data_IF_021524462931
#
_entry.id   IF_021524462931
#
_cell.length_a   1.000
_cell.length_b   1.000
_cell.length_c   1.000
_cell.angle_alpha   90.00
_cell.angle_beta   90.00
_cell.angle_gamma   90.00
#
_symmetry.space_group_name_H-M   'P 1'
#
loop_
_entity.id
_entity.type
_entity.pdbx_description
1 polymer ?
#
# COMPACT_ATOMS: atom_id res chain seq x y z
N UNK A 1 -5.23 36.71 -5.42
CA UNK A 1 -4.67 36.08 -6.22
C UNK A 1 -4.87 36.01 -7.31
N UNK A 2 -4.38 36.07 -8.63
CA UNK A 2 -4.76 35.71 -9.65
C UNK A 2 -4.49 34.34 -9.81
N UNK A 3 -6.25 33.62 -10.04
CA UNK A 3 -6.38 32.12 -10.25
C UNK A 3 -5.78 31.55 -11.69
N UNK A 4 -4.82 31.38 -11.47
CA UNK A 4 -4.09 30.74 -12.78
C UNK A 4 -4.77 29.39 -13.41
N UNK A 5 -5.83 29.74 -14.40
CA UNK A 5 -6.87 28.71 -14.65
C UNK A 5 -5.79 27.57 -15.47
N UNK A 6 -5.59 26.59 -15.16
CA UNK A 6 -5.33 25.58 -16.01
C UNK A 6 -6.04 24.75 -16.74
N UNK A 7 -5.43 24.56 -18.04
CA UNK A 7 -6.83 23.95 -19.38
C UNK A 7 -6.96 22.22 -18.89
N UNK A 8 -7.96 21.59 -18.23
CA UNK A 8 -8.40 20.34 -17.98
C UNK A 8 -8.03 19.68 -19.36
N UNK A 9 -6.63 19.22 -19.70
CA UNK A 9 -6.41 18.32 -20.92
C UNK A 9 -6.22 16.99 -20.48
N UNK A 10 -6.62 16.69 -19.61
CA UNK A 10 -6.86 15.21 -19.07
C UNK A 10 -7.88 14.16 -19.76
N UNK A 11 -8.27 14.40 -20.38
CA UNK A 11 -9.03 13.81 -21.22
C UNK A 11 -8.03 13.10 -22.69
N UNK A 12 -7.73 14.20 -23.11
CA UNK A 12 -6.88 14.19 -24.32
C UNK A 12 -5.62 13.67 -24.27
N UNK A 13 -5.07 13.52 -22.98
CA UNK A 13 -3.71 13.54 -22.48
C UNK A 13 -4.22 11.97 -22.46
N UNK A 14 -5.18 11.53 -21.55
CA UNK A 14 -5.73 9.97 -21.61
C UNK A 14 -5.88 9.18 -23.15
N UNK A 15 -6.10 10.11 -23.67
CA UNK A 15 -6.82 9.71 -25.35
C UNK A 15 -5.07 8.96 -25.61
N UNK A 16 -4.42 9.81 -25.97
CA UNK A 16 -3.05 9.82 -26.40
C UNK A 16 -1.89 8.37 -26.18
N UNK A 17 -2.21 8.84 -24.28
CA UNK A 17 -1.59 7.40 -23.74
C UNK A 17 -2.03 6.61 -24.09
N UNK A 18 -3.55 5.76 -24.64
CA UNK A 18 -4.30 4.78 -24.65
C UNK A 18 -3.55 4.56 -26.41
N UNK A 19 -3.80 5.33 -27.08
CA UNK A 19 -3.36 5.13 -28.64
C UNK A 19 -2.06 4.92 -28.54
N UNK A 20 -0.43 5.41 -27.68
CA UNK A 20 0.56 5.17 -27.67
C UNK A 20 0.43 3.05 -27.20
N UNK A 21 -0.57 2.61 -26.63
CA UNK A 21 -0.64 1.18 -26.14
C UNK A 21 0.05 1.33 -24.38
N UNK A 22 0.17 2.48 -23.94
CA UNK A 22 0.66 2.53 -22.92
C UNK A 22 -0.12 1.85 -21.38
N UNK A 23 -1.31 2.27 -21.98
CA UNK A 23 -2.45 1.68 -20.58
C UNK A 23 -3.21 0.13 -21.18
N UNK A 24 -2.46 -0.39 -22.36
CA UNK A 24 -2.64 -1.91 -22.35
C UNK A 24 -2.54 -2.82 -21.50
N UNK A 25 -3.60 -3.72 -20.76
CA UNK A 25 -2.74 -5.15 -19.82
C UNK A 25 -2.35 -5.55 -20.13
N UNK A 26 -1.68 -6.29 -19.12
CA UNK A 26 -0.40 -6.92 -19.28
C UNK A 26 -0.68 -8.53 -18.30
N UNK A 27 -1.66 -9.09 -19.33
CA UNK A 27 -2.00 -10.28 -18.37
C UNK A 27 -0.84 -11.50 -18.27
N UNK A 28 -0.11 -11.36 -19.10
CA UNK A 28 1.08 -12.82 -19.18
C UNK A 28 2.04 -12.45 -18.11
N UNK A 29 2.88 -10.97 -17.84
CA UNK A 29 3.28 -10.25 -17.36
C UNK A 29 2.87 -10.27 -15.79
N UNK A 30 1.58 -10.02 -15.27
CA UNK A 30 0.69 -10.47 -14.16
C UNK A 30 0.71 -11.54 -13.61
N UNK A 31 0.84 -12.80 -14.50
CA UNK A 31 0.43 -14.29 -14.51
C UNK A 31 1.73 -14.67 -13.55
N UNK A 32 2.90 -14.49 -14.74
CA UNK A 32 4.33 -14.48 -14.38
C UNK A 32 4.45 -14.25 -13.07
N UNK A 33 4.41 -12.99 -12.45
CA UNK A 33 4.60 -12.65 -11.42
C UNK A 33 3.77 -13.13 -10.11
N UNK A 34 2.74 -13.56 -10.51
CA UNK A 34 1.76 -13.98 -9.14
C UNK A 34 2.27 -15.13 -9.21
N UNK A 35 2.49 -15.99 -10.20
CA UNK A 35 2.84 -17.91 -10.23
C UNK A 35 4.53 -17.59 -9.23
N UNK A 36 5.17 -16.52 -9.35
CA UNK A 36 6.70 -16.49 -9.00
C UNK A 36 6.67 -16.27 -7.31
N UNK A 37 5.54 -15.35 -7.41
CA UNK A 37 5.25 -15.09 -5.55
C UNK A 37 4.93 -16.41 -5.19
N UNK A 38 3.96 -16.96 -5.93
CA UNK A 38 3.08 -18.39 -4.88
C UNK A 38 4.34 -19.24 -5.31
N UNK A 39 4.98 -19.25 -5.75
CA UNK A 39 6.03 -20.47 -5.95
C UNK A 39 7.37 -20.28 -4.72
N UNK A 40 7.68 -18.89 -4.73
CA UNK A 40 8.63 -18.10 -3.67
C UNK A 40 8.37 -18.79 -2.43
N UNK A 41 6.79 -18.57 -2.28
CA UNK A 41 6.42 -18.77 -0.29
C UNK A 41 6.51 -19.86 -0.30
N UNK A 42 6.09 -21.05 -1.52
CA UNK A 42 6.12 -22.32 -1.10
C UNK A 42 7.15 -22.30 -0.78
N UNK A 43 8.31 -22.38 -1.26
CA UNK A 43 9.51 -22.24 -1.37
C UNK A 43 10.30 -21.52 0.38
N UNK A 44 9.99 -20.60 0.45
CA UNK A 44 10.37 -20.12 1.50
C UNK A 44 9.68 -20.82 2.77
N UNK A 45 8.99 -21.26 2.82
CA UNK A 45 7.98 -22.28 4.14
C UNK A 45 8.46 -23.70 3.78
N UNK A 46 8.73 -24.29 2.74
CA UNK A 46 8.59 -26.05 2.89
C UNK A 46 10.63 -26.09 2.80
N UNK A 47 11.13 -25.16 2.88
CA UNK A 47 12.88 -25.13 3.13
C UNK A 47 13.09 -24.42 4.44
N UNK A 48 12.00 -23.64 5.41
CA UNK A 48 12.42 -22.85 6.35
C UNK A 48 13.64 -23.01 7.36
N UNK A 49 13.01 -24.59 7.99
CA UNK A 49 14.41 -25.10 8.50
C UNK A 49 15.79 -25.41 8.43
N UNK A 50 16.36 -24.96 7.31
CA UNK A 50 17.52 -24.74 6.54
C UNK A 50 17.64 -23.40 6.36
N UNK A 51 17.65 -22.33 6.81
CA UNK A 51 17.90 -20.97 6.45
C UNK A 51 18.10 -20.60 8.13
N UNK A 52 19.36 -19.30 7.66
CA UNK A 52 18.89 -18.79 9.08
C UNK A 52 17.77 -17.65 9.30
N UNK A 53 17.42 -17.82 10.76
CA UNK A 53 16.10 -16.83 10.71
C UNK A 53 16.27 -15.27 10.26
N UNK A 54 16.85 -14.91 10.22
CA UNK A 54 17.16 -13.45 9.47
C UNK A 54 17.37 -13.47 8.53
N UNK A 55 18.00 -14.35 7.50
CA UNK A 55 18.01 -14.56 6.07
C UNK A 55 16.12 -15.01 5.87
N UNK A 56 16.05 -15.71 6.54
CA UNK A 56 14.37 -15.81 6.10
C UNK A 56 13.72 -15.13 6.26
N UNK A 57 13.73 -14.00 7.24
CA UNK A 57 13.07 -13.08 7.41
C UNK A 57 13.38 -11.97 6.32
N UNK A 58 14.44 -11.44 5.90
CA UNK A 58 14.63 -10.68 4.81
C UNK A 58 14.48 -11.33 3.51
N UNK A 59 14.31 -12.40 3.16
CA UNK A 59 13.79 -13.03 1.92
C UNK A 59 12.13 -13.37 1.84
N UNK A 60 11.74 -13.15 3.24
CA UNK A 60 9.73 -13.09 3.19
C UNK A 60 9.54 -11.28 2.54
N UNK A 61 10.78 -10.57 3.48
CA UNK A 61 10.19 -9.04 3.26
C UNK A 61 10.28 -8.96 1.55
N UNK A 62 11.00 -9.89 0.95
CA UNK A 62 11.44 -9.40 -0.71
C UNK A 62 9.88 -9.83 -1.00
N UNK A 63 9.34 -11.33 -0.69
CA UNK A 63 8.36 -12.27 -1.35
C UNK A 63 6.80 -10.91 -1.04
N UNK A 64 6.78 -10.63 0.89
CA UNK A 64 6.15 -9.74 0.87
C UNK A 64 5.51 -8.39 -0.04
N UNK A 65 6.53 -7.80 0.01
CA UNK A 65 6.64 -6.87 -0.85
C UNK A 65 5.99 -6.79 -2.22
N UNK A 66 6.61 -7.82 -3.12
CA UNK A 66 5.98 -8.24 -4.03
C UNK A 66 4.71 -8.05 -4.03
N UNK A 67 4.21 -9.41 -3.33
CA UNK A 67 2.81 -9.16 -3.11
C UNK A 67 2.01 -8.19 -2.70
N UNK A 68 2.63 -6.99 -2.20
CA UNK A 68 1.78 -5.66 -2.21
C UNK A 68 1.75 -5.25 -3.48
N UNK A 69 2.55 -5.54 -4.32
CA UNK A 69 3.02 -4.74 -5.45
C UNK A 69 2.00 -5.56 -6.64
N UNK A 70 1.50 -6.55 -6.68
CA UNK A 70 0.99 -7.79 -7.35
C UNK A 70 -0.63 -7.08 -6.85
N UNK A 71 -0.32 -7.06 -5.49
CA UNK A 71 -1.95 -7.47 -5.34
C UNK A 71 -2.54 -5.77 -5.56
N UNK A 72 -2.28 -4.67 -5.39
CA UNK A 72 -2.01 -3.22 -5.97
C UNK A 72 -2.35 -3.44 -7.82
N UNK A 73 -1.25 -4.14 -8.59
CA UNK A 73 -1.57 -3.55 -10.04
C UNK A 73 -2.65 -4.36 -10.26
N UNK A 74 -3.06 -5.41 -9.91
CA UNK A 74 -4.42 -5.93 -10.04
C UNK A 74 -5.50 -5.13 -9.41
N UNK A 75 -5.04 -4.67 -8.34
CA UNK A 75 -6.52 -3.83 -7.92
C UNK A 75 -6.73 -2.61 -8.94
N UNK A 76 -6.05 -1.80 -9.50
CA UNK A 76 -6.08 -0.69 -10.31
C UNK A 76 -6.12 -1.61 -11.82
N UNK A 77 -6.36 -3.33 -12.04
CA UNK A 77 -6.64 -3.89 -13.46
C UNK A 77 -5.64 -3.71 -14.27
N UNK A 78 -4.66 -3.40 -13.85
CA UNK A 78 -3.42 -3.47 -14.73
C UNK A 78 -3.18 -4.52 -15.59
N UNK A 79 -2.80 -5.92 -14.89
CA UNK A 79 -3.31 -7.21 -15.09
C UNK A 79 -4.72 -7.52 -15.75
N UNK A 80 -5.46 -7.70 -15.34
CA UNK A 80 -6.91 -7.95 -15.90
C UNK A 80 -7.61 -6.36 -15.98
N UNK A 81 -8.67 -7.00 -17.11
CA UNK A 81 -9.88 -5.77 -17.64
C UNK A 81 -11.05 -6.18 -16.28
N UNK A 82 -10.94 -7.40 -16.14
CA UNK A 82 -12.73 -7.46 -14.66
C UNK A 82 -12.22 -7.17 -13.88
N UNK A 83 -12.50 -5.86 -12.96
CA UNK A 83 -13.00 -5.81 -11.64
C UNK A 83 -12.95 -6.72 -10.30
N UNK A 84 -14.68 -7.27 -10.98
CA UNK A 84 -14.62 -8.77 -10.33
C UNK A 84 -13.65 -9.24 -9.83
N UNK A 85 -13.00 -10.06 -10.99
CA UNK A 85 -11.89 -11.04 -11.15
C UNK A 85 -10.80 -10.14 -10.21
N UNK A 86 -10.79 -9.61 -10.92
CA UNK A 86 -9.01 -8.65 -10.48
C UNK A 86 -9.19 -8.48 -8.67
N UNK A 87 -10.45 -8.07 -7.95
CA UNK A 87 -10.46 -8.32 -6.57
C UNK A 87 -10.36 -9.74 -5.98
N UNK A 88 -10.74 -10.78 -6.61
CA UNK A 88 -10.62 -11.76 -6.00
C UNK A 88 -9.31 -12.75 -6.31
N UNK A 89 -8.66 -12.27 -7.18
CA UNK A 89 -7.24 -12.77 -7.94
C UNK A 89 -5.92 -11.63 -6.52
N UNK A 90 -6.44 -10.85 -6.50
CA UNK A 90 -5.79 -10.01 -5.37
C UNK A 90 -5.37 -10.91 -3.95
N UNK A 91 -6.39 -12.04 -3.51
CA UNK A 91 -6.94 -12.06 -2.28
C UNK A 91 -5.43 -13.00 -2.00
N UNK A 92 -5.05 -14.17 -2.63
CA UNK A 92 -3.98 -14.79 -2.84
C UNK A 92 -2.59 -13.85 -1.88
N UNK A 93 -2.30 -12.58 -2.87
CA UNK A 93 -1.13 -11.81 -2.61
C UNK A 93 -1.49 -10.52 -0.93
N UNK A 94 -3.08 -10.17 -0.75
CA UNK A 94 -3.18 -9.55 0.30
C UNK A 94 -3.73 -10.61 1.64
N UNK A 95 -4.60 -10.97 1.55
CA UNK A 95 -5.59 -11.34 2.69
C UNK A 95 -4.89 -12.77 3.00
N UNK A 96 -4.23 -13.80 2.18
CA UNK A 96 -3.39 -14.86 2.49
C UNK A 96 -1.96 -14.46 2.91
N UNK A 97 -1.37 -13.95 2.14
CA UNK A 97 0.68 -13.75 2.18
C UNK A 97 0.69 -12.47 2.92
N UNK A 98 -0.43 -11.18 3.12
CA UNK A 98 0.08 -10.27 3.98
C UNK A 98 -1.31 -10.02 5.16
N UNK A 99 -2.10 -10.92 5.46
CA UNK A 99 -3.31 -10.62 6.15
C UNK A 99 -3.84 -9.05 6.21
N UNK A 100 -4.23 -8.70 4.47
CA UNK A 100 -4.39 -7.44 4.28
C UNK A 100 -5.85 -7.52 3.64
N UNK A 101 -6.50 -6.47 3.83
CA UNK A 101 -7.89 -6.50 3.15
C UNK A 101 -7.92 -5.66 1.30
N UNK A 102 -7.95 -6.59 0.07
CA UNK A 102 -7.99 -6.07 -0.68
C UNK A 102 -9.55 -4.97 -0.83
N UNK A 103 -10.42 -5.15 -0.21
CA UNK A 103 -11.66 -4.33 -0.08
C UNK A 103 -11.15 -2.65 0.62
N UNK A 104 -10.84 -3.32 1.30
CA UNK A 104 -10.30 -2.07 1.93
C UNK A 104 -9.32 -1.39 1.63
N UNK A 105 -7.95 -1.96 1.23
CA UNK A 105 -7.10 -1.34 0.13
C UNK A 105 -8.04 -0.51 -1.41
N UNK A 106 -8.76 -1.13 -2.18
CA UNK A 106 -9.56 -0.87 -2.99
C UNK A 106 -10.19 0.84 -2.34
N UNK A 107 -11.14 0.81 -1.12
CA UNK A 107 -11.70 2.06 -0.62
C UNK A 107 -10.60 3.22 -0.38
N UNK A 108 -9.45 2.49 0.44
CA UNK A 108 -8.52 3.89 0.91
C UNK A 108 -8.00 4.18 0.10
N UNK A 109 -7.52 3.42 -1.09
CA UNK A 109 -6.26 3.90 -2.13
C UNK A 109 -7.02 4.80 -3.28
N UNK A 110 -8.25 3.49 -4.13
CA UNK A 110 -8.74 3.93 -5.05
C UNK A 110 -9.93 4.63 -5.16
N UNK A 111 -10.50 4.66 -4.02
CA UNK A 111 -12.13 5.24 -4.40
C UNK A 111 -11.42 6.38 -3.26
N UNK A 112 -10.61 7.26 -2.00
CA UNK A 112 -10.47 8.27 -1.45
C UNK A 112 -9.34 8.70 -2.17
N UNK A 113 -8.60 7.59 -2.01
CA UNK A 113 -6.79 8.49 -2.01
C UNK A 113 -6.70 8.81 -3.50
N UNK A 114 -6.87 8.19 -4.59
CA UNK A 114 -6.75 8.64 -5.67
C UNK A 114 -7.58 9.80 -6.27
N UNK A 115 -8.69 9.57 -5.74
CA UNK A 115 -9.85 10.69 -6.65
C UNK A 115 -9.87 11.83 -5.43
N UNK A 116 -9.04 11.83 -4.42
CA UNK A 116 -9.43 13.28 -3.55
C UNK A 116 -8.23 13.15 -2.66
N UNK A 117 -6.83 13.18 -3.33
CA UNK A 117 -5.90 13.29 -3.14
C UNK A 117 -5.60 14.47 -2.12
N UNK A 118 -5.29 14.99 -0.61
CA UNK A 118 -4.60 15.67 0.25
C UNK A 118 -5.95 16.60 0.28
N UNK A 119 -7.39 16.36 -0.18
CA UNK A 119 -7.98 16.84 0.40
C UNK A 119 -8.45 16.59 1.72
N UNK A 120 -8.34 17.73 2.80
CA UNK A 120 -8.82 17.44 4.28
C UNK A 120 -10.14 16.75 4.34
N UNK A 121 -10.53 15.71 5.30
CA UNK A 121 -11.51 15.15 5.61
C UNK A 121 -11.71 14.49 4.43
N UNK A 122 -11.32 14.09 3.29
CA UNK A 122 -11.32 12.78 2.40
C UNK A 122 -10.75 11.68 2.39
N UNK A 123 -9.03 12.24 1.98
CA UNK A 123 -7.73 11.66 1.94
C UNK A 123 -7.24 11.42 3.70
N UNK A 124 -7.74 10.10 4.02
CA UNK A 124 -6.97 9.77 5.31
C UNK A 124 -5.42 9.86 5.31
N UNK A 125 -4.64 9.93 4.32
CA UNK A 125 -3.14 9.66 4.48
C UNK A 125 -2.90 11.38 5.34
N UNK A 126 -2.99 12.18 4.71
CA UNK A 126 -3.02 13.52 5.36
C UNK A 126 -3.04 13.57 6.75
N UNK A 127 -3.94 12.94 7.50
CA UNK A 127 -3.84 13.06 8.60
C UNK A 127 -3.37 12.47 9.90
N UNK A 128 -1.97 11.47 8.94
CA UNK A 128 -0.83 11.46 9.75
C UNK A 128 -0.52 12.39 10.74
N UNK A 129 0.28 12.37 12.25
CA UNK A 129 0.81 12.74 13.16
C UNK A 129 -0.32 14.37 13.60
N UNK A 130 -1.28 13.62 13.97
CA UNK A 130 -2.37 14.81 14.50
C UNK A 130 -2.45 15.63 13.28
N UNK A 131 -2.95 15.47 11.60
CA UNK A 131 -2.59 16.66 10.57
C UNK A 131 -1.55 17.21 10.57
N UNK A 132 -0.31 17.26 10.70
CA UNK A 132 1.05 17.88 10.64
C UNK A 132 1.09 18.40 9.04
N UNK A 133 0.88 17.83 8.32
CA UNK A 133 0.64 18.05 6.86
C UNK A 133 -0.56 18.73 6.25
N UNK A 134 -1.19 19.10 6.96
CA UNK A 134 -2.22 20.03 6.35
C UNK A 134 -2.64 21.50 7.03
N UNK A 135 -3.27 22.43 6.85
CA UNK A 135 -3.61 23.60 6.96
C UNK A 135 -3.83 23.48 8.35
N UNK A 136 -4.86 22.82 8.72
CA UNK A 136 -5.60 22.62 10.22
C UNK A 136 -4.92 21.33 11.36
N UNK A 137 -3.61 21.88 11.47
CA UNK A 137 -2.84 21.30 11.77
C UNK A 137 -3.74 20.82 13.46
N UNK A 138 -3.58 19.93 14.16
CA UNK A 138 -3.83 19.57 15.32
C UNK A 138 -2.86 19.90 16.77
N UNK A 139 -3.56 19.84 17.65
CA UNK A 139 -2.69 20.88 18.77
C UNK A 139 -2.60 19.98 20.18
N UNK A 140 -2.08 18.85 19.79
CA UNK A 140 -1.44 17.35 20.99
C UNK A 140 -0.11 18.08 21.03
N UNK A 141 0.16 18.48 22.77
CA UNK A 141 1.26 19.01 23.09
C UNK A 141 2.63 17.71 22.88
N UNK A 142 1.65 16.53 23.30
CA UNK A 142 3.40 15.57 22.93
C UNK A 142 3.66 15.40 21.53
N UNK A 143 2.58 14.95 21.03
CA UNK A 143 3.12 15.03 19.01
C UNK A 143 3.74 16.36 18.61
N UNK A 144 3.60 17.20 19.23
CA UNK A 144 4.24 18.47 18.88
C UNK A 144 5.54 18.88 19.34
N UNK A 145 5.76 18.43 20.57
CA UNK A 145 7.14 18.16 20.95
C UNK A 145 7.76 16.93 21.01
N UNK A 146 7.63 16.09 19.89
CA UNK A 146 8.35 14.65 19.32
C UNK A 146 8.16 14.16 18.24
N UNK A 147 7.61 14.94 17.53
CA UNK A 147 6.84 14.73 16.00
C UNK A 147 7.93 14.12 15.45
N UNK A 148 9.36 14.42 15.53
CA UNK A 148 9.99 14.10 14.24
C UNK A 148 10.36 12.47 14.96
N UNK A 149 10.58 12.05 16.38
CA UNK A 149 10.94 10.83 17.27
C UNK A 149 9.72 10.02 16.70
N UNK A 150 8.40 10.01 16.92
CA UNK A 150 7.19 9.66 16.42
C UNK A 150 6.99 9.64 15.31
N UNK A 151 7.48 10.87 14.35
CA UNK A 151 7.57 10.20 12.99
C UNK A 151 8.26 8.90 12.41
N UNK A 152 9.52 9.21 12.98
CA UNK A 152 10.55 7.99 12.40
C UNK A 152 10.22 6.87 13.22
N UNK A 153 9.45 6.66 14.38
CA UNK A 153 9.45 5.35 15.30
C UNK A 153 7.80 4.69 14.12
N UNK A 154 6.84 5.54 14.23
CA UNK A 154 5.58 4.70 13.62
C UNK A 154 5.76 4.40 12.15
N UNK A 155 6.76 4.63 11.29
CA UNK A 155 7.44 3.71 10.36
C UNK A 155 7.55 2.39 10.25
N UNK A 156 7.83 2.10 11.42
CA UNK A 156 7.80 0.59 11.28
C UNK A 156 6.72 -0.39 12.35
N UNK A 157 5.30 0.43 11.81
CA UNK A 157 4.23 -0.01 12.56
C UNK A 157 3.39 0.03 11.20
N UNK A 158 3.74 0.83 10.00
CA UNK A 158 2.79 0.72 9.02
C UNK A 158 2.46 -0.80 8.38
N UNK A 159 3.16 -2.03 8.28
CA UNK A 159 2.76 -3.11 8.20
C UNK A 159 1.64 -3.64 8.95
N UNK A 160 1.70 -3.96 10.28
CA UNK A 160 1.10 -4.17 11.26
C UNK A 160 -0.44 -3.39 11.28
N UNK A 161 -0.68 -1.54 11.39
CA UNK A 161 -1.18 -0.84 11.07
C UNK A 161 -2.47 -1.61 9.23
N UNK A 162 -1.88 -1.60 8.90
CA UNK A 162 -2.67 -2.22 7.81
C UNK A 162 -3.70 -3.54 8.06
N UNK A 163 -3.01 -4.21 8.67
CA UNK A 163 -3.71 -5.57 8.95
C UNK A 163 -4.87 -5.13 9.81
N UNK A 164 -4.18 -4.23 10.98
CA UNK A 164 -5.50 -3.27 11.97
C UNK A 164 -6.50 -3.07 11.28
N UNK A 165 -6.19 -2.19 10.55
CA UNK A 165 -7.31 -1.50 9.47
C UNK A 165 -8.01 -2.28 8.33
N UNK A 166 -7.40 -3.36 8.07
CA UNK A 166 -8.36 -4.05 7.40
C UNK A 166 -9.04 -5.23 7.90
N UNK A 167 -8.71 -5.14 9.54
CA UNK A 167 -9.61 -6.48 9.97
C UNK A 167 -10.72 -5.41 10.52
N UNK A 168 -10.62 -4.09 11.13
CA UNK A 168 -11.58 -3.29 11.33
C UNK A 168 -12.63 -3.11 10.47
N UNK A 169 -12.47 -2.74 9.32
CA UNK A 169 -13.10 -2.58 8.15
C UNK A 169 -14.04 -3.67 6.91
N UNK A 170 -12.79 -5.01 7.21
CA UNK A 170 -14.29 -6.96 6.65
C UNK A 170 -15.23 -7.01 7.98
N UNK A 171 -14.53 -6.30 9.46
CA UNK A 171 -15.56 -6.66 10.28
C UNK A 171 -16.80 -5.68 10.44
N UNK A 172 -16.83 -4.27 10.10
CA UNK A 172 -17.65 -3.98 9.96
C UNK A 172 -18.64 -3.81 8.90
N UNK A 173 -17.94 -4.22 8.03
CA UNK A 173 -18.28 -4.28 6.37
C UNK A 173 -18.90 -5.92 6.29
N UNK A 174 -18.83 -6.46 7.18
CA UNK A 174 -19.61 -8.05 7.40
C UNK A 174 -18.91 -8.65 6.27
N UNK A 175 -17.66 -8.97 5.76
CA UNK A 175 -16.98 -9.03 4.51
C UNK A 175 -16.26 -10.68 5.23
N UNK A 176 -17.25 -11.64 5.05
CA UNK A 176 -16.44 -13.08 5.67
C UNK A 176 -15.59 -13.84 5.25
N UNK A 177 -16.12 -13.69 3.93
CA UNK A 177 -14.98 -14.65 2.80
C UNK A 177 -13.90 -13.95 3.10
N UNK A 178 -13.39 -12.69 2.59
CA UNK A 178 -12.05 -11.98 3.06
C UNK A 178 -11.67 -12.13 4.45
N UNK A 179 -12.77 -12.06 5.18
CA UNK A 179 -11.75 -12.50 6.77
C UNK A 179 -11.37 -13.49 7.03
N UNK A 180 -12.01 -14.81 6.54
CA UNK A 180 -11.55 -15.93 6.66
C UNK A 180 -10.23 -16.05 6.04
N UNK A 181 -10.07 -15.79 4.96
CA UNK A 181 -8.70 -15.78 3.91
C UNK A 181 -7.39 -15.21 4.93
N UNK A 182 -8.21 -13.72 5.42
CA UNK A 182 -7.04 -12.91 6.43
C UNK A 182 -6.67 -13.52 7.35
N UNK A 183 -7.96 -14.35 7.88
CA UNK A 183 -7.45 -15.43 9.39
C UNK A 183 -6.73 -16.14 8.84
N UNK A 184 -6.77 -17.04 7.65
CA UNK A 184 -5.59 -18.00 7.56
C UNK A 184 -4.39 -17.98 7.26
N UNK A 185 -3.95 -16.82 6.62
CA UNK A 185 -2.49 -16.19 6.99
C UNK A 185 -1.73 -16.44 7.92
N UNK A 186 -2.41 -16.42 9.88
CA UNK A 186 -1.68 -16.70 10.71
C UNK A 186 -1.63 -18.56 11.04
N UNK A 187 -2.28 -19.46 10.46
CA UNK A 187 -2.21 -20.91 10.79
C UNK A 187 -1.30 -20.97 9.42
N UNK A 188 -1.04 -20.53 8.55
CA UNK A 188 -0.92 -20.98 7.09
C UNK A 188 0.52 -20.65 7.07
N UNK A 189 1.04 -19.44 7.50
CA UNK A 189 2.56 -18.85 7.44
C UNK A 189 3.34 -18.86 8.55
N UNK A 190 2.29 -18.34 9.80
CA UNK A 190 3.29 -18.64 11.12
C UNK A 190 3.00 -19.91 11.70
N UNK A 191 2.32 -20.00 11.95
CA UNK A 191 2.16 -21.70 12.47
C UNK A 191 2.89 -22.22 11.17
N UNK A 192 2.89 -22.39 10.62
CA UNK A 192 4.15 -23.59 9.74
C UNK A 192 5.69 -22.84 9.88
N UNK A 193 6.24 -21.76 10.24
CA UNK A 193 7.27 -21.70 10.47
C UNK A 193 7.49 -21.92 12.18
N UNK A 194 6.53 -21.38 12.86
CA UNK A 194 6.24 -22.18 14.55
C UNK A 194 6.44 -23.81 14.49
N UNK A 195 6.43 -24.31 13.86
CA UNK A 195 6.52 -25.73 13.66
C UNK A 195 7.50 -26.15 12.91
N UNK A 196 8.02 -25.57 11.97
CA UNK A 196 9.41 -25.61 11.42
C UNK A 196 10.85 -25.79 11.75
N UNK A 197 10.69 -24.54 12.64
CA UNK A 197 12.04 -23.66 13.16
C UNK A 197 11.33 -22.94 14.78
N UNK A 198 10.59 -23.50 15.41
CA UNK A 198 10.06 -23.34 16.48
C UNK A 198 9.54 -21.64 16.57
N UNK A 199 9.00 -21.04 18.15
CA UNK A 199 8.54 -19.99 18.22
C UNK A 199 9.92 -18.73 17.92
N UNK A 200 11.19 -19.03 18.88
CA UNK A 200 12.22 -18.03 19.00
C UNK A 200 12.42 -17.53 17.64
N UNK A 201 12.99 -18.72 16.60
CA UNK A 201 13.26 -18.67 15.39
C UNK A 201 12.19 -17.85 14.25
N UNK A 202 10.79 -18.19 14.49
CA UNK A 202 9.72 -17.45 14.04
C UNK A 202 9.19 -15.91 14.43
N UNK A 203 10.08 -15.95 15.22
CA UNK A 203 9.62 -15.00 15.98
C UNK A 203 10.92 -13.53 15.48
N UNK A 204 12.13 -14.02 15.27
CA UNK A 204 13.22 -13.16 14.54
C UNK A 204 13.16 -13.00 12.86
N UNK A 205 12.21 -14.02 12.46
CA UNK A 205 11.91 -13.80 10.80
C UNK A 205 10.76 -12.54 11.49
N UNK A 206 9.73 -12.40 11.77
CA UNK A 206 8.69 -12.01 12.26
C UNK A 206 9.31 -10.20 12.04
N UNK A 207 10.14 -9.93 13.03
CA UNK A 207 10.77 -9.00 13.65
C UNK A 207 11.20 -8.56 12.26
N UNK A 208 12.48 -9.34 11.84
CA UNK A 208 13.35 -9.11 10.68
C UNK A 208 12.45 -8.55 9.53
N UNK A 209 10.93 -9.35 9.18
CA UNK A 209 10.15 -8.84 8.41
C UNK A 209 9.66 -7.57 8.88
N UNK A 210 9.20 -7.69 9.71
CA UNK A 210 8.63 -5.94 10.19
C UNK A 210 9.65 -4.77 10.26
N UNK A 211 10.51 -5.07 10.84
CA UNK A 211 11.51 -4.05 10.41
C UNK A 211 12.24 -3.80 9.30
N UNK A 212 12.14 -4.03 8.37
CA UNK A 212 12.47 -3.90 6.79
C UNK A 212 11.12 -3.51 6.31
N UNK A 213 10.21 -4.38 5.76
CA UNK A 213 8.88 -4.14 5.03
C UNK A 213 8.29 -2.66 5.84
N UNK A 214 7.90 -2.17 6.97
CA UNK A 214 6.64 -1.39 7.05
C UNK A 214 7.44 -0.12 6.56
N UNK A 215 9.30 0.14 7.13
CA UNK A 215 9.95 1.63 6.69
C UNK A 215 9.71 1.47 5.25
N UNK A 216 9.73 0.37 4.79
CA UNK A 216 10.08 0.17 3.15
C UNK A 216 8.44 0.61 2.40
N UNK A 217 7.58 0.14 3.05
CA UNK A 217 6.07 0.42 2.44
C UNK A 217 5.91 2.04 2.68
N UNK A 218 6.47 2.49 4.32
CA UNK A 218 6.47 4.23 4.23
C UNK A 218 6.87 5.10 3.53
N UNK A 219 8.08 4.53 3.42
CA UNK A 219 8.71 5.23 1.85
C UNK A 219 7.98 5.74 0.45
N UNK A 220 7.32 4.37 0.03
CA UNK A 220 6.93 4.16 -0.80
C UNK A 220 5.11 5.04 -0.53
N UNK A 221 4.66 5.53 0.25
CA UNK A 221 3.43 6.13 0.28
C UNK A 221 4.00 8.02 0.85
N UNK A 222 5.62 7.81 1.57
CA UNK A 222 5.08 8.78 1.90
C UNK A 222 5.74 10.20 0.85
N UNK A 223 6.82 9.86 0.27
CA UNK A 223 7.55 10.21 -0.87
C UNK A 223 6.69 10.82 -2.17
N UNK A 224 5.84 10.47 -2.46
CA UNK A 224 4.82 10.76 -3.84
C UNK A 224 4.10 11.93 -3.60
N UNK A 225 3.17 12.36 -2.16
CA UNK A 225 2.11 13.08 -2.12
C UNK A 225 2.25 13.96 -0.62
N UNK A 226 2.79 12.92 0.21
CA UNK A 226 3.34 14.09 1.81
C UNK A 226 3.75 15.21 1.56
N UNK A 227 3.29 16.33 1.97
CA UNK A 227 4.01 17.54 1.99
C UNK A 227 3.77 18.44 0.38
N UNK A 228 3.58 17.36 0.05
CA UNK A 228 2.48 18.22 -1.70
C UNK A 228 1.55 19.53 -0.88
N UNK A 229 1.00 20.02 -1.75
CA UNK A 229 -0.30 21.40 -1.58
C UNK A 229 -1.81 20.58 -0.94
N UNK A 230 -2.28 21.06 0.19
CA UNK A 230 -3.17 20.29 0.78
C UNK A 230 -4.64 21.31 0.41
N UNK A 231 -5.86 20.90 -0.05
CA UNK A 231 -6.74 21.90 0.23
C UNK A 231 -8.25 21.14 0.82
N UNK A 232 -8.94 22.26 1.36
CA UNK A 232 -10.73 22.35 1.75
C UNK A 232 -10.93 21.60 1.23
N UNK A 233 -11.82 20.73 1.21
CA UNK A 233 -13.02 20.11 0.09
C UNK A 233 -13.44 21.17 -0.71
N UNK A 234 -13.98 22.50 -0.25
CA UNK A 234 -14.59 23.46 -1.08
C UNK A 234 -13.47 24.48 -2.51
N UNK A 235 -12.08 24.55 -1.54
CA UNK A 235 -11.06 24.49 -2.72
C UNK A 235 -10.88 23.45 -4.02
N UNK A 236 -10.64 22.22 -3.54
CA UNK A 236 -10.75 21.23 -4.15
C UNK A 236 -12.02 20.83 -5.45
N UNK A 237 -12.79 21.37 -5.10
CA UNK A 237 -13.97 21.28 -6.00
C UNK A 237 -14.07 22.34 -7.03
N UNK A 238 -13.32 23.35 -7.04
CA UNK A 238 -12.82 24.46 -8.07
C UNK A 238 -11.76 24.01 -9.09
N UNK A 239 -11.27 22.79 -8.42
CA UNK A 239 -10.06 22.53 -9.45
C UNK A 239 -10.36 21.55 -10.92
N UNK A 240 -9.62 21.34 -11.49
CA UNK A 240 -9.93 20.08 -11.88
C UNK A 240 -9.44 19.02 -11.64
N UNK A 241 -9.59 17.34 -12.21
CA UNK A 241 -9.22 16.74 -11.52
C UNK A 241 -7.22 16.46 -11.97
N UNK A 242 -7.25 16.98 -13.33
CA UNK A 242 -5.97 17.45 -13.25
C UNK A 242 -5.16 18.57 -12.22
N UNK A 243 -5.20 19.15 -12.45
CA UNK A 243 -4.85 20.47 -11.79
C UNK A 243 -5.03 19.46 -10.35
N UNK A 244 -5.94 18.99 -9.47
CA UNK A 244 -5.79 18.53 -8.01
C UNK A 244 -4.93 17.25 -7.91
N UNK A 245 -4.73 16.43 -8.93
CA UNK A 245 -3.66 15.24 -8.92
C UNK A 245 -1.77 15.97 -9.14
N UNK A 246 -1.90 17.11 -9.94
CA UNK A 246 -0.50 17.84 -10.23
C UNK A 246 0.07 18.26 -9.67
N UNK A 247 -0.75 19.11 -8.21
CA UNK A 247 -0.66 19.67 -7.42
C UNK A 247 -0.77 18.92 -5.93
N UNK A 248 -1.27 17.89 -6.07
CA UNK A 248 -1.22 16.97 -4.53
C UNK A 248 0.22 16.02 -4.68
N UNK A 249 0.54 15.84 -6.09
CA UNK A 249 1.18 14.31 -6.25
C UNK A 249 2.66 15.09 -6.89
N UNK A 250 3.85 14.44 -6.69
CA UNK A 250 5.36 14.53 -7.44
C UNK A 250 6.15 13.83 -8.06
N UNK A 251 6.58 13.75 -8.77
CA UNK A 251 7.40 12.72 -9.40
C UNK A 251 8.60 12.85 -9.18
N UNK A 252 9.38 12.09 -8.36
CA UNK A 252 10.50 12.16 -7.99
C UNK A 252 11.12 11.99 -9.25
N UNK A 253 12.61 12.38 -9.39
CA UNK A 253 13.32 12.04 -10.36
C UNK A 253 14.69 10.90 -9.59
N UNK A 254 15.04 10.05 -9.44
CA UNK A 254 16.67 9.29 -9.32
C UNK A 254 17.85 9.91 -9.03
N UNK A 255 18.94 9.39 -8.31
CA UNK A 255 19.87 10.18 -9.23
C UNK A 255 20.78 8.56 -9.38
N UNK A 256 21.84 8.96 -9.54
CA UNK A 256 23.12 7.69 -9.44
C UNK A 256 22.70 6.20 -8.98
N UNK A 257 22.18 6.42 -7.67
CA UNK A 257 21.57 5.00 -7.21
C UNK A 257 20.53 4.47 -7.26
N UNK A 258 19.82 5.57 -8.21
CA UNK A 258 18.31 5.05 -8.29
C UNK A 258 17.89 4.97 -9.61
N UNK A 259 18.28 5.57 -10.40
CA UNK A 259 18.39 5.55 -12.00
C UNK A 259 19.02 4.34 -12.65
#
# INVERSE_FOLDING_TARGET
MTSTTYPDLFKELKAQVREEGLLNRVPIRGSIEMIAVIISIIIALTTANLWNPILLGVFLTIIFTRSVFISHDILHTQYFKDKSLSIKLSYPFSALILSNSSSWWDYKHNINHHTYCNIEGKDADINALDKAFTKNKGNNPILKKYKFIIFWGAMFFMYPSFIVQSYNFVIKRKLWGELILMLLHWPLIWGTLIYQIGALNTLYVALTLNFVLSPWLAFGFITNHLGCETFEEEEGKELSWMELQMRTSRSLSGGIMVD
#
